data_IF_789840900205
#
_entry.id   IF_789840900205
#
_cell.length_a   1.000
_cell.length_b   1.000
_cell.length_c   1.000
_cell.angle_alpha   90.00
_cell.angle_beta   90.00
_cell.angle_gamma   90.00
#
_symmetry.space_group_name_H-M   'P 1'
#
loop_
_entity.id
_entity.type
_entity.pdbx_description
1 polymer ?
#
# COMPACT_ATOMS: atom_id res chain seq x y z
N UNK A 1 22.01 3.94 -15.63
CA UNK A 1 20.31 4.43 -15.29
C UNK A 1 20.21 3.01 -13.72
N UNK A 2 20.80 1.78 -13.52
CA UNK A 2 20.70 1.23 -12.25
C UNK A 2 20.63 2.47 -10.88
N UNK A 3 21.55 2.68 -11.32
CA UNK A 3 22.06 4.05 -10.22
C UNK A 3 20.89 5.05 -9.46
N UNK A 4 20.42 5.72 -10.96
CA UNK A 4 19.38 6.56 -10.69
C UNK A 4 18.04 5.96 -10.13
N UNK A 5 17.65 4.51 -10.55
CA UNK A 5 16.47 3.98 -10.04
C UNK A 5 16.88 3.57 -8.93
N UNK A 6 17.76 3.11 -8.57
CA UNK A 6 18.22 2.93 -6.57
C UNK A 6 18.33 4.56 -5.96
N UNK A 7 18.75 5.49 -6.77
CA UNK A 7 18.40 6.12 -5.95
C UNK A 7 17.27 7.25 -5.85
N UNK A 8 16.43 6.86 -7.05
CA UNK A 8 14.93 7.10 -6.95
C UNK A 8 13.84 6.69 -5.69
N UNK A 9 14.26 5.33 -5.71
CA UNK A 9 13.69 4.04 -4.89
C UNK A 9 14.48 4.80 -3.80
N UNK A 10 15.23 5.19 -3.50
CA UNK A 10 16.26 5.36 -1.94
C UNK A 10 14.84 6.74 -1.31
N UNK A 11 15.29 7.52 -2.32
CA UNK A 11 14.83 8.97 -1.78
C UNK A 11 13.15 9.05 -1.37
N UNK A 12 12.52 8.04 -2.26
CA UNK A 12 11.29 8.06 -2.05
C UNK A 12 10.57 7.12 -1.09
N UNK A 13 11.81 6.71 -0.96
CA UNK A 13 11.60 5.36 0.31
C UNK A 13 11.34 6.31 1.92
N UNK A 14 12.68 7.18 1.83
CA UNK A 14 12.62 8.17 2.90
C UNK A 14 11.57 9.04 2.64
N UNK A 15 10.82 9.37 1.93
CA UNK A 15 9.95 10.34 1.75
C UNK A 15 8.74 9.19 2.84
N UNK A 16 8.39 8.27 2.20
CA UNK A 16 7.82 7.34 2.75
C UNK A 16 8.10 7.12 4.25
N UNK A 17 8.85 6.90 4.63
CA UNK A 17 9.29 6.70 5.89
C UNK A 17 9.03 7.74 6.67
N UNK A 18 9.69 8.69 6.43
CA UNK A 18 10.00 10.11 7.26
C UNK A 18 8.74 10.85 7.30
N UNK A 19 8.20 11.83 6.54
CA UNK A 19 7.54 12.20 6.14
C UNK A 19 5.68 12.04 5.82
N UNK A 20 5.68 10.82 4.88
CA UNK A 20 4.50 9.54 5.06
C UNK A 20 3.84 9.25 6.24
N UNK A 21 2.88 9.74 7.37
CA UNK A 21 2.82 9.26 8.12
C UNK A 21 1.45 8.73 8.40
N UNK A 22 1.07 8.11 9.52
CA UNK A 22 -0.55 8.01 10.17
C UNK A 22 -1.01 8.95 10.51
N UNK A 23 -0.34 9.89 10.59
CA UNK A 23 -1.05 11.26 10.74
C UNK A 23 -1.96 11.62 10.25
N UNK A 24 -1.80 11.64 8.56
CA UNK A 24 -2.43 11.38 7.56
C UNK A 24 -3.91 10.90 7.23
N UNK A 25 -3.77 9.89 8.21
CA UNK A 25 -5.02 8.62 7.82
C UNK A 25 -6.05 8.42 8.71
N UNK A 26 -5.15 9.03 9.72
CA UNK A 26 -5.80 8.51 11.67
C UNK A 26 -7.13 9.89 11.68
N UNK A 27 -8.58 9.05 11.97
CA UNK A 27 -9.55 10.38 12.22
C UNK A 27 -9.68 10.71 14.01
N UNK A 28 -10.33 11.73 14.34
CA UNK A 28 -10.53 11.41 16.04
C UNK A 28 -11.21 10.42 16.10
N UNK A 29 -11.11 9.91 17.45
CA UNK A 29 -12.45 8.34 18.15
C UNK A 29 -12.92 9.19 18.19
N UNK A 30 -14.69 8.66 18.19
CA UNK A 30 -16.15 9.13 18.40
C UNK A 30 -16.28 8.48 19.78
N UNK A 31 -16.64 9.17 20.98
CA UNK A 31 -16.58 8.93 22.27
C UNK A 31 -18.07 8.91 23.13
N UNK A 32 -18.36 7.51 23.88
CA UNK A 32 -19.14 7.78 25.14
C UNK A 32 -18.96 8.02 26.51
N UNK A 33 -20.06 8.09 27.14
CA UNK A 33 -19.44 7.86 28.69
C UNK A 33 -19.68 6.80 29.34
N UNK A 34 -18.87 6.24 30.03
CA UNK A 34 -19.20 5.01 30.92
C UNK A 34 -20.34 4.24 31.37
N UNK A 35 -20.94 5.79 31.99
CA UNK A 35 -22.55 5.43 32.24
C UNK A 35 -23.77 5.35 31.54
N UNK A 36 -23.31 5.59 30.49
CA UNK A 36 -24.41 5.70 28.85
C UNK A 36 -24.63 4.20 28.97
N UNK A 37 -26.44 4.54 28.62
CA UNK A 37 -26.84 3.13 28.44
C UNK A 37 -26.50 2.26 27.33
N UNK A 38 -26.13 1.08 27.09
CA UNK A 38 -25.43 0.47 26.52
C UNK A 38 -26.18 0.39 25.29
N UNK A 39 -27.90 -0.02 25.29
CA UNK A 39 -28.26 0.00 24.07
C UNK A 39 -28.91 1.14 23.19
N UNK A 40 -28.70 2.00 23.45
CA UNK A 40 -28.53 3.43 23.08
C UNK A 40 -27.18 3.82 22.80
N UNK A 41 -26.32 3.84 23.08
CA UNK A 41 -25.01 3.74 22.51
C UNK A 41 -24.70 2.71 21.44
N UNK A 42 -24.91 1.78 21.17
CA UNK A 42 -25.26 0.68 20.26
C UNK A 42 -25.48 0.88 19.17
N UNK A 43 -27.05 1.40 19.26
CA UNK A 43 -27.57 1.97 18.33
C UNK A 43 -27.77 3.15 18.01
N UNK A 44 -27.00 3.89 18.48
CA UNK A 44 -25.63 5.38 17.59
C UNK A 44 -24.80 5.12 17.14
N UNK A 45 -24.11 3.96 17.46
CA UNK A 45 -22.75 3.20 16.96
C UNK A 45 -23.47 2.85 15.30
N UNK A 46 -24.77 2.30 14.97
CA UNK A 46 -25.29 1.90 14.34
C UNK A 46 -26.28 2.71 13.37
N UNK A 47 -26.20 3.61 13.61
CA UNK A 47 -26.72 4.53 12.73
C UNK A 47 -26.00 5.61 11.91
N UNK A 48 -24.42 5.70 12.95
CA UNK A 48 -23.62 6.51 12.54
C UNK A 48 -22.87 5.64 11.56
N UNK A 49 -23.05 4.48 11.69
CA UNK A 49 -22.03 3.27 11.14
C UNK A 49 -20.51 3.46 11.66
N UNK A 50 -20.35 3.63 13.12
CA UNK A 50 -18.99 3.28 13.41
C UNK A 50 -19.55 2.06 14.45
N UNK A 51 -17.97 0.59 14.27
CA UNK A 51 -17.66 0.17 15.18
C UNK A 51 -17.40 0.24 16.27
N UNK A 52 -16.14 1.14 16.20
CA UNK A 52 -15.91 1.50 17.84
C UNK A 52 -16.10 2.73 18.00
N UNK A 53 -16.25 2.80 19.41
CA UNK A 53 -16.39 4.05 20.42
C UNK A 53 -15.46 4.02 21.32
N UNK A 54 -14.76 5.41 21.29
CA UNK A 54 -14.20 5.56 22.80
C UNK A 54 -15.09 5.62 24.25
N UNK A 55 -14.10 5.37 25.35
CA UNK A 55 -15.13 5.38 26.67
C UNK A 55 -14.49 6.49 27.19
N UNK A 56 -15.49 7.79 27.65
CA UNK A 56 -14.83 8.30 28.77
C UNK A 56 -15.58 8.36 30.25
N UNK A 57 -14.98 8.31 30.94
CA UNK A 57 -15.02 8.66 32.68
C UNK A 57 -14.57 9.91 33.03
N UNK A 58 -15.16 10.76 33.62
CA UNK A 58 -14.63 12.12 34.36
C UNK A 58 -14.10 13.08 33.31
N UNK A 59 -13.95 12.89 32.06
CA UNK A 59 -13.25 13.72 31.24
C UNK A 59 -11.75 12.68 30.61
N UNK A 60 -11.60 11.67 31.15
CA UNK A 60 -10.50 11.28 30.78
C UNK A 60 -10.91 9.73 29.86
N UNK A 61 -10.52 9.29 28.90
CA UNK A 61 -10.60 7.93 27.67
C UNK A 61 -9.88 6.90 28.54
N UNK A 62 -10.79 6.03 28.84
CA UNK A 62 -10.21 5.05 30.21
C UNK A 62 -10.44 3.76 29.18
N UNK A 63 -11.09 3.58 27.79
CA UNK A 63 -10.61 2.60 26.87
C UNK A 63 -11.85 2.79 25.78
N UNK A 64 -12.09 1.35 25.07
CA UNK A 64 -12.81 1.80 24.10
C UNK A 64 -14.11 0.32 24.04
N UNK A 65 -14.91 0.81 23.30
CA UNK A 65 -16.37 -0.19 23.27
C UNK A 65 -16.29 -0.93 21.58
N UNK A 66 -16.73 -1.90 21.33
CA UNK A 66 -17.08 -2.58 20.10
C UNK A 66 -18.35 -2.89 20.08
N UNK A 67 -19.21 -2.27 18.95
CA UNK A 67 -20.45 -2.32 18.56
C UNK A 67 -21.12 -3.57 19.00
N UNK A 68 -20.02 -4.73 18.56
CA UNK A 68 -20.41 -6.38 18.52
C UNK A 68 -20.34 -6.85 19.97
N UNK A 69 -19.51 -5.80 20.65
CA UNK A 69 -19.61 -6.93 22.48
C UNK A 69 -20.80 -6.35 23.32
N UNK A 70 -21.52 -5.09 22.80
CA UNK A 70 -22.44 -5.23 23.48
C UNK A 70 -23.72 -5.80 22.91
N UNK A 71 -23.93 -7.17 23.89
CA UNK A 71 -24.62 -8.42 23.31
C UNK A 71 -25.94 -8.25 24.24
N UNK A 72 -26.25 -7.24 25.89
CA UNK A 72 -26.97 -7.30 26.08
C UNK A 72 -27.72 -5.64 26.99
N UNK A 73 -28.19 -5.52 27.27
CA UNK A 73 -28.52 -4.38 28.12
C UNK A 73 -27.84 -4.06 29.39
N UNK A 74 -27.73 -2.90 29.88
CA UNK A 74 -26.65 -2.54 31.20
C UNK A 74 -25.80 -0.88 30.50
N UNK A 75 -24.71 -1.14 31.23
CA UNK A 75 -24.05 0.28 31.37
C UNK A 75 -22.79 0.41 30.39
N UNK A 76 -22.27 1.01 29.59
CA UNK A 76 -21.00 1.05 28.84
C UNK A 76 -20.02 0.68 29.34
N UNK A 77 -19.74 1.07 30.99
CA UNK A 77 -18.87 0.39 31.53
C UNK A 77 -18.17 -0.85 31.52
N UNK A 78 -19.16 -2.11 31.49
CA UNK A 78 -19.69 -3.23 31.43
C UNK A 78 -19.13 -4.40 30.46
N UNK A 79 -18.55 -3.25 29.20
CA UNK A 79 -18.19 -3.69 27.92
C UNK A 79 -16.76 -3.45 27.27
N UNK A 80 -16.09 -2.37 28.66
CA UNK A 80 -14.92 -1.42 27.96
C UNK A 80 -13.82 -2.74 27.89
N UNK A 81 -13.13 -1.98 27.15
CA UNK A 81 -11.79 -2.92 26.90
C UNK A 81 -10.84 -1.79 27.02
N UNK A 82 -9.64 -2.31 27.65
CA UNK A 82 -8.54 -1.22 27.81
C UNK A 82 -7.91 -1.30 26.51
N UNK A 83 -6.60 -0.36 26.27
CA UNK A 83 -5.67 0.04 25.42
C UNK A 83 -4.83 -0.85 25.56
N UNK A 84 -4.95 -1.88 24.90
CA UNK A 84 -3.40 -2.71 24.63
C UNK A 84 -2.30 -2.31 23.84
N UNK A 85 -1.10 -2.03 24.48
CA UNK A 85 0.03 -1.59 24.39
C UNK A 85 0.57 -1.90 22.56
N UNK A 86 -0.21 -3.12 22.55
CA UNK A 86 0.40 -3.78 21.14
C UNK A 86 -0.78 -2.92 20.10
N UNK A 87 -1.81 -2.28 20.46
CA UNK A 87 -2.74 -1.75 19.70
C UNK A 87 -2.59 -0.37 19.63
N UNK A 88 -1.19 0.15 20.23
CA UNK A 88 -0.97 1.48 20.28
C UNK A 88 -0.08 1.65 19.13
N UNK A 89 -0.01 2.86 18.48
CA UNK A 89 0.74 3.34 17.94
C UNK A 89 1.46 5.39 17.53
N UNK A 90 2.44 5.15 17.40
CA UNK A 90 3.05 6.81 17.09
C UNK A 90 1.95 7.13 16.08
N UNK A 91 1.74 8.72 16.05
CA UNK A 91 1.41 9.51 14.89
C UNK A 91 2.33 9.63 13.96
N UNK A 92 3.69 9.44 14.26
CA UNK A 92 4.86 9.59 13.79
C UNK A 92 5.54 7.95 12.53
N UNK A 93 4.64 7.38 12.73
CA UNK A 93 4.44 5.63 12.47
C UNK A 93 4.22 6.06 10.82
N UNK A 94 4.96 5.40 10.20
CA UNK A 94 5.09 5.41 8.43
C UNK A 94 4.15 4.84 8.24
N UNK A 95 3.78 5.29 7.11
CA UNK A 95 2.25 4.65 6.17
C UNK A 95 2.93 3.31 5.90
N UNK A 96 4.37 3.01 5.55
CA UNK A 96 4.79 1.54 4.81
C UNK A 96 4.57 0.47 6.72
N UNK A 97 4.76 1.06 7.56
CA UNK A 97 4.66 0.13 8.98
C UNK A 97 3.78 0.16 9.07
N UNK A 98 2.58 0.87 8.60
CA UNK A 98 0.84 1.13 9.16
C UNK A 98 0.90 -0.48 8.08
N UNK A 99 1.03 -0.38 6.92
CA UNK A 99 0.61 -1.72 5.79
C UNK A 99 1.25 -3.23 6.74
N UNK A 100 2.22 -2.80 7.45
CA UNK A 100 2.73 -4.36 7.69
C UNK A 100 1.84 -4.45 9.11
N UNK A 101 1.10 -3.65 10.01
CA UNK A 101 0.41 -4.07 11.31
C UNK A 101 -0.55 -4.36 10.66
N UNK A 102 -0.82 -3.41 9.33
CA UNK A 102 -2.49 -4.23 9.17
C UNK A 102 -2.41 -5.69 8.52
N UNK A 103 -1.57 -6.29 8.34
CA UNK A 103 -1.75 -7.78 7.98
C UNK A 103 -2.38 -8.61 9.11
N UNK A 104 -2.00 -8.15 10.32
CA UNK A 104 -2.76 -8.93 11.52
C UNK A 104 -3.81 -8.40 12.45
N UNK A 105 -4.38 -6.92 11.73
CA UNK A 105 -5.00 -6.10 12.72
C UNK A 105 -6.09 -5.27 11.15
N UNK A 106 -6.84 -5.20 11.82
CA UNK A 106 -8.28 -3.95 11.10
C UNK A 106 -8.32 -2.81 11.60
N UNK A 107 -7.67 -2.34 12.90
CA UNK A 107 -7.81 -1.08 13.24
C UNK A 107 -6.15 -0.87 14.17
N UNK A 108 -6.17 0.71 14.59
CA UNK A 108 -5.07 0.25 15.73
C UNK A 108 -5.48 1.58 16.16
N UNK A 109 -4.89 2.25 17.42
CA UNK A 109 -5.04 3.32 18.11
C UNK A 109 -3.64 4.27 18.22
N UNK A 110 -4.06 5.49 18.25
CA UNK A 110 -2.92 6.52 18.05
C UNK A 110 -2.35 7.13 19.24
N UNK A 111 -1.40 6.98 19.45
CA UNK A 111 -0.90 7.09 20.97
C UNK A 111 -0.41 8.70 20.70
N UNK A 112 -0.49 9.70 21.47
CA UNK A 112 0.16 11.47 21.32
C UNK A 112 0.48 11.81 22.52
N UNK A 113 1.38 11.53 22.80
CA UNK A 113 2.22 12.10 24.01
C UNK A 113 1.80 10.97 25.28
N UNK A 114 0.84 11.06 25.76
CA UNK A 114 0.19 10.14 26.92
C UNK A 114 -1.52 10.05 26.57
N UNK A 115 -1.79 10.39 25.21
CA UNK A 115 -3.51 10.16 25.35
C UNK A 115 -3.98 9.47 24.21
N UNK A 116 -4.60 8.62 24.13
CA UNK A 116 -5.16 8.12 22.96
C UNK A 116 -6.66 8.93 22.48
N UNK A 117 -6.57 9.52 21.51
CA UNK A 117 -7.48 10.68 20.89
C UNK A 117 -7.98 10.04 18.73
N UNK A 118 -7.03 9.58 18.43
CA UNK A 118 -7.33 9.36 17.24
C UNK A 118 -7.17 7.48 16.80
N UNK A 119 -8.18 6.88 15.81
CA UNK A 119 -7.25 5.84 15.61
C UNK A 119 -7.45 5.56 13.79
N UNK A 120 -7.33 4.52 13.36
CA UNK A 120 -6.80 4.24 12.11
C UNK A 120 -7.33 3.52 12.00
N UNK A 121 -7.96 2.68 10.99
CA UNK A 121 -9.01 1.44 10.53
C UNK A 121 -8.26 0.99 9.22
N UNK A 122 -8.69 -0.16 8.72
CA UNK A 122 -8.30 -0.47 7.08
C UNK A 122 -9.27 0.11 6.00
N UNK A 123 -10.40 0.45 6.46
CA UNK A 123 -10.86 1.64 5.55
C UNK A 123 -10.38 2.61 5.39
N UNK A 124 -9.67 3.26 6.15
CA UNK A 124 -8.52 4.73 5.64
C UNK A 124 -7.83 4.19 4.69
N UNK A 125 -6.96 3.14 4.28
CA UNK A 125 -6.23 2.31 3.27
C UNK A 125 -7.21 3.08 2.22
N UNK A 126 -8.08 2.81 1.70
CA UNK A 126 -8.83 3.87 0.42
C UNK A 126 -8.22 5.39 0.48
N UNK A 127 -7.86 5.82 1.24
CA UNK A 127 -7.57 7.63 1.25
C UNK A 127 -6.59 7.86 0.33
N UNK A 128 -7.02 9.27 -0.24
CA UNK A 128 -5.67 9.84 -0.92
C UNK A 128 -3.95 9.57 -0.34
N UNK A 129 -3.10 9.58 0.60
CA UNK A 129 -2.21 9.33 0.72
C UNK A 129 -1.78 7.73 0.59
N UNK A 130 -2.55 7.20 0.81
CA UNK A 130 -2.34 5.14 0.57
C UNK A 130 -2.12 4.98 -1.24
N UNK A 131 -2.76 6.05 -1.69
CA UNK A 131 -2.90 5.72 -3.37
C UNK A 131 -2.09 6.75 -4.03
N UNK A 132 -1.35 7.75 -3.17
CA UNK A 132 -0.18 8.08 -3.83
C UNK A 132 1.25 7.27 -3.38
N UNK A 133 0.83 6.79 -1.95
CA UNK A 133 2.09 5.48 -1.75
C UNK A 133 2.15 4.33 -3.14
N UNK A 134 0.90 3.82 -3.26
CA UNK A 134 0.87 2.44 -3.92
C UNK A 134 1.25 2.86 -5.60
N UNK A 135 0.21 4.01 -5.96
CA UNK A 135 1.10 4.93 -7.47
C UNK A 135 2.39 4.84 -7.50
N UNK A 136 2.90 5.32 -6.35
CA UNK A 136 4.63 5.55 -6.46
C UNK A 136 5.35 4.11 -6.47
N UNK A 137 5.08 3.04 -5.52
CA UNK A 137 5.40 2.02 -5.41
C UNK A 137 5.40 1.37 -6.98
N UNK A 138 4.49 1.05 -7.26
CA UNK A 138 4.11 1.05 -8.80
C UNK A 138 5.09 1.01 -9.87
N UNK A 139 4.92 2.87 -10.16
CA UNK A 139 5.97 3.73 -10.66
C UNK A 139 7.44 3.12 -10.63
N UNK A 140 8.03 2.95 -9.51
CA UNK A 140 9.57 2.90 -8.84
C UNK A 140 9.24 1.34 -9.28
N UNK A 141 8.86 0.51 -9.57
CA UNK A 141 9.07 -0.70 -9.75
C UNK A 141 8.99 -0.82 -11.32
N UNK A 142 8.46 -0.09 -12.39
CA UNK A 142 8.48 -0.16 -13.54
C UNK A 142 9.66 0.84 -13.71
N UNK A 143 10.54 1.58 -13.05
CA UNK A 143 11.06 2.22 -14.15
C UNK A 143 12.79 1.09 -13.54
N UNK A 144 12.54 0.51 -12.51
CA UNK A 144 13.99 -0.73 -12.15
C UNK A 144 13.69 -2.25 -12.63
N UNK A 145 12.25 -2.32 -13.08
CA UNK A 145 12.11 -3.33 -14.54
C UNK A 145 12.50 -3.26 -15.44
N UNK A 146 12.62 -1.36 -16.47
CA UNK A 146 13.27 -1.60 -17.33
C UNK A 146 14.76 -1.33 -16.91
N UNK A 147 14.85 -0.50 -16.13
CA UNK A 147 16.77 -0.57 -15.38
C UNK A 147 17.14 -2.31 -15.83
N UNK A 148 16.25 -3.67 -15.30
CA UNK A 148 17.12 -5.10 -15.39
C UNK A 148 16.52 -5.66 -16.54
N UNK A 149 15.97 -5.13 -17.69
CA UNK A 149 15.64 -5.34 -18.99
C UNK A 149 16.75 -4.93 -19.75
N UNK A 150 17.44 -3.41 -19.20
CA UNK A 150 18.35 -2.85 -20.19
C UNK A 150 19.62 -3.14 -19.89
N UNK A 151 19.78 -3.93 -18.67
CA UNK A 151 21.21 -4.69 -18.34
C UNK A 151 20.89 -5.84 -19.06
N UNK A 152 20.33 -6.48 -18.58
CA UNK A 152 20.15 -8.11 -19.13
C UNK A 152 20.31 -8.28 -20.76
N UNK A 153 19.65 -6.95 -21.08
CA UNK A 153 19.73 -7.27 -22.84
C UNK A 153 20.04 -5.56 -23.62
N UNK A 154 21.13 -5.57 -23.48
CA UNK A 154 21.98 -4.21 -23.53
C UNK A 154 22.19 -4.08 -25.24
N UNK A 155 21.51 -4.93 -26.35
CA UNK A 155 21.37 -4.73 -27.66
C UNK A 155 20.06 -5.00 -28.19
N UNK A 156 19.12 -4.81 -27.00
CA UNK A 156 17.47 -4.81 -27.15
C UNK A 156 16.90 -6.37 -28.10
N UNK A 157 17.78 -7.56 -27.18
CA UNK A 157 17.69 -8.84 -28.27
C UNK A 157 16.50 -9.67 -27.07
N UNK A 158 15.52 -8.63 -26.29
CA UNK A 158 14.51 -8.72 -25.30
C UNK A 158 13.23 -8.62 -26.52
N UNK A 159 13.34 -8.10 -27.40
CA UNK A 159 12.27 -8.03 -28.71
C UNK A 159 12.03 -9.19 -28.78
N UNK A 160 12.94 -10.47 -29.17
CA UNK A 160 12.17 -11.40 -29.41
C UNK A 160 11.49 -11.80 -28.43
N UNK A 161 11.15 -11.66 -27.30
CA UNK A 161 10.30 -12.00 -26.36
C UNK A 161 8.73 -11.72 -26.69
N UNK A 162 8.61 -10.20 -27.85
CA UNK A 162 7.53 -10.22 -27.70
C UNK A 162 6.77 -10.39 -29.03
N UNK A 163 5.49 -10.40 -29.38
CA UNK A 163 4.77 -10.63 -30.90
C UNK A 163 4.69 -9.39 -31.40
N UNK A 164 5.06 -9.51 -32.93
CA UNK A 164 5.22 -8.38 -34.05
C UNK A 164 3.97 -7.25 -33.38
N UNK A 165 2.88 -7.45 -33.34
CA UNK A 165 2.30 -6.81 -33.12
C UNK A 165 2.43 -5.54 -31.65
N UNK A 166 2.79 -6.38 -30.46
CA UNK A 166 3.40 -5.61 -29.69
C UNK A 166 4.55 -4.63 -29.91
N UNK A 167 5.26 -4.97 -30.89
CA UNK A 167 6.18 -4.30 -30.98
C UNK A 167 6.20 -3.51 -32.05
N UNK A 168 5.33 -2.90 -32.35
CA UNK A 168 4.47 -2.53 -33.66
C UNK A 168 3.99 -1.33 -33.11
N UNK A 169 3.33 -1.49 -31.66
CA UNK A 169 2.52 -0.96 -30.85
C UNK A 169 3.42 0.24 -30.03
N UNK A 170 4.66 -0.56 -29.60
CA UNK A 170 5.50 0.12 -29.36
C UNK A 170 6.29 1.05 -30.04
N UNK A 171 6.48 0.52 -31.43
CA UNK A 171 7.17 1.66 -32.12
C UNK A 171 6.52 2.79 -32.66
N UNK A 172 5.29 2.63 -32.53
CA UNK A 172 4.20 3.58 -32.97
C UNK A 172 4.20 4.92 -32.01
N UNK A 173 4.42 4.29 -30.37
CA UNK A 173 4.49 5.28 -29.36
C UNK A 173 5.82 5.54 -29.57
N UNK A 174 6.75 5.52 -29.70
CA UNK A 174 7.93 5.61 -29.85
C UNK A 174 8.07 6.99 -30.95
N UNK A 175 7.79 6.43 -32.27
CA UNK A 175 7.83 7.92 -33.18
C UNK A 175 6.87 9.01 -32.69
N UNK A 176 5.18 8.70 -32.59
CA UNK A 176 4.81 10.17 -31.68
C UNK A 176 5.54 10.95 -30.70
N UNK A 177 6.25 10.16 -29.55
CA UNK A 177 7.14 11.02 -28.81
C UNK A 177 8.22 11.28 -29.53
N UNK A 178 9.01 10.61 -30.39
CA UNK A 178 10.03 11.57 -31.08
C UNK A 178 10.01 12.67 -31.96
N UNK A 179 8.61 13.08 -32.46
CA UNK A 179 8.04 13.75 -33.34
C UNK A 179 7.41 14.95 -31.53
N UNK A 180 7.73 14.56 -31.02
CA UNK A 180 7.40 15.97 -29.60
C UNK A 180 8.37 16.34 -28.94
N UNK A 181 9.63 15.35 -29.44
CA UNK A 181 10.90 15.47 -28.47
C UNK A 181 10.71 14.80 -26.99
N UNK A 182 9.77 13.93 -26.93
CA UNK A 182 9.50 13.45 -25.21
C UNK A 182 9.99 12.00 -25.58
N UNK A 183 10.77 11.33 -26.84
CA UNK A 183 10.81 10.05 -26.66
C UNK A 183 12.09 9.72 -25.37
N UNK A 184 12.21 8.37 -24.67
CA UNK A 184 12.84 7.98 -24.41
C UNK A 184 13.78 6.38 -25.23
N UNK A 185 13.77 5.47 -24.71
CA UNK A 185 13.95 4.18 -25.46
C UNK A 185 12.80 3.21 -25.75
N UNK A 186 13.13 2.29 -26.39
CA UNK A 186 11.85 1.30 -26.93
C UNK A 186 11.44 0.94 -25.91
N UNK A 187 11.93 0.22 -25.05
CA UNK A 187 11.28 -0.70 -23.82
C UNK A 187 10.52 0.96 -23.23
N UNK A 188 11.15 1.92 -22.83
CA UNK A 188 10.38 2.97 -21.97
C UNK A 188 8.73 2.87 -22.56
N UNK A 189 8.23 2.69 -23.77
CA UNK A 189 7.30 2.84 -24.58
C UNK A 189 6.53 1.22 -25.08
N UNK A 190 7.04 0.44 -23.91
CA UNK A 190 6.48 -0.97 -23.92
C UNK A 190 4.85 -0.76 -22.69
N UNK A 191 4.30 -1.33 -22.50
CA UNK A 191 3.11 -1.62 -21.41
C UNK A 191 3.70 -2.22 -20.27
N UNK A 192 3.49 -2.27 -19.12
CA UNK A 192 3.83 -3.20 -18.05
C UNK A 192 3.91 -4.31 -18.36
N UNK A 193 2.57 -4.77 -18.48
CA UNK A 193 2.44 -6.38 -19.43
C UNK A 193 3.04 -7.04 -20.27
N UNK A 194 3.63 -6.05 -21.53
CA UNK A 194 4.98 -6.42 -22.19
C UNK A 194 6.13 -7.10 -21.29
N UNK A 195 6.60 -5.68 -20.29
CA UNK A 195 7.85 -6.15 -19.23
C UNK A 195 7.62 -7.32 -18.81
N UNK A 196 6.58 -7.41 -18.26
CA UNK A 196 6.40 -8.61 -17.83
C UNK A 196 6.35 -9.90 -18.33
N UNK A 197 6.03 -9.88 -19.78
CA UNK A 197 6.07 -10.89 -20.88
C UNK A 197 7.45 -11.45 -20.69
N UNK A 198 8.78 -10.01 -21.00
CA UNK A 198 9.79 -10.41 -21.28
C UNK A 198 10.69 -10.91 -19.76
N UNK A 199 10.17 -10.43 -18.51
CA UNK A 199 10.94 -11.15 -17.67
C UNK A 199 10.31 -12.66 -17.45
N UNK A 200 9.34 -12.68 -17.53
CA UNK A 200 8.67 -14.48 -17.50
C UNK A 200 9.32 -15.07 -18.83
N UNK A 201 9.77 -14.90 -19.90
CA UNK A 201 10.24 -15.96 -20.83
C UNK A 201 11.93 -15.65 -20.65
N UNK A 202 12.17 -15.09 -19.53
CA UNK A 202 13.71 -14.97 -19.17
C UNK A 202 13.50 -15.45 -17.87
N UNK A 203 14.08 -17.09 -17.70
CA UNK A 203 14.21 -17.48 -16.30
C UNK A 203 15.26 -17.06 -14.96
N UNK A 204 16.62 -16.22 -15.68
CA UNK A 204 17.14 -15.63 -15.14
C UNK A 204 16.89 -14.35 -14.09
N UNK A 205 16.13 -13.47 -15.40
CA UNK A 205 15.04 -12.77 -14.40
C UNK A 205 14.19 -12.93 -13.63
N UNK A 206 13.59 -14.05 -14.09
CA UNK A 206 12.39 -14.38 -12.59
C UNK A 206 13.17 -14.75 -11.37
N UNK A 207 14.31 -15.37 -11.61
CA UNK A 207 15.02 -15.55 -10.30
C UNK A 207 15.83 -14.28 -9.68
N UNK A 208 16.21 -13.70 -10.71
CA UNK A 208 16.81 -12.63 -10.29
C UNK A 208 16.01 -11.37 -9.20
N UNK A 209 14.40 -11.25 -9.97
CA UNK A 209 13.51 -10.20 -9.13
C UNK A 209 12.82 -11.49 -7.48
N UNK A 210 13.35 -12.74 -7.51
CA UNK A 210 13.02 -13.30 -6.24
C UNK A 210 11.98 -13.83 -6.45
N UNK A 211 11.40 -14.52 -7.70
CA UNK A 211 10.11 -15.14 -7.64
C UNK A 211 10.74 -16.79 -8.05
N UNK A 212 10.04 -17.18 -7.22
CA UNK A 212 10.16 -19.14 -6.85
C UNK A 212 9.38 -19.80 -8.60
N UNK A 213 8.80 -19.28 -9.57
CA UNK A 213 8.23 -19.67 -10.36
C UNK A 213 7.69 -18.28 -11.30
N UNK A 214 7.55 -19.03 -12.77
CA UNK A 214 6.48 -18.28 -13.67
C UNK A 214 5.84 -17.93 -13.53
N UNK A 215 4.68 -18.69 -12.94
CA UNK A 215 3.37 -18.85 -12.22
C UNK A 215 3.36 -17.76 -11.16
N UNK A 216 4.13 -17.29 -10.08
CA UNK A 216 4.31 -16.74 -9.54
C UNK A 216 4.23 -15.08 -9.77
N UNK A 217 5.47 -15.06 -10.39
CA UNK A 217 5.74 -13.89 -11.15
C UNK A 217 4.34 -13.26 -12.56
N UNK A 218 4.10 -14.29 -13.12
CA UNK A 218 2.51 -13.89 -13.63
C UNK A 218 1.56 -13.30 -13.31
N UNK A 219 1.24 -13.56 -11.69
CA UNK A 219 0.12 -13.38 -10.67
C UNK A 219 0.85 -11.87 -10.59
N UNK A 220 1.98 -11.89 -10.01
CA UNK A 220 2.38 -10.46 -9.46
C UNK A 220 2.18 -9.16 -10.40
N UNK A 221 2.51 -9.50 -11.22
CA UNK A 221 2.47 -8.33 -13.01
C UNK A 221 1.13 -8.15 -13.32
N UNK A 222 0.15 -9.33 -13.11
CA UNK A 222 -1.36 -8.82 -13.44
C UNK A 222 -1.69 -8.20 -12.10
N UNK A 223 -2.06 -8.39 -10.75
CA UNK A 223 -1.77 -7.93 -9.87
C UNK A 223 -1.60 -6.53 -9.70
N UNK A 224 -0.34 -5.97 -10.42
CA UNK A 224 0.65 -4.78 -10.38
C UNK A 224 -0.40 -3.63 -11.31
N UNK A 225 -0.92 -4.26 -12.52
CA UNK A 225 -1.80 -4.01 -13.68
C UNK A 225 -3.04 -3.34 -13.23
N UNK A 226 -3.96 -4.69 -12.46
CA UNK A 226 -4.82 -4.05 -11.80
C UNK A 226 -4.49 -3.06 -10.89
N UNK A 227 -3.43 -2.80 -9.84
CA UNK A 227 -3.17 -1.96 -8.73
C UNK A 227 -2.90 -0.81 -9.34
N UNK A 228 -2.09 -0.71 -10.71
CA UNK A 228 -2.06 0.72 -11.08
C UNK A 228 -3.47 1.13 -11.69
N UNK A 229 -4.13 0.22 -12.29
CA UNK A 229 -5.49 1.10 -13.20
C UNK A 229 -6.22 1.72 -12.14
N UNK A 230 -6.36 0.92 -10.72
CA UNK A 230 -7.13 1.36 -10.07
C UNK A 230 -6.87 2.60 -8.90
N UNK A 231 -5.65 3.12 -8.67
CA UNK A 231 -5.20 3.51 -8.47
C UNK A 231 -4.89 5.23 -9.04
N UNK A 232 -4.89 5.33 -10.59
CA UNK A 232 -4.84 5.88 -11.90
C UNK A 232 -6.32 6.73 -11.93
N UNK A 233 -7.26 5.93 -11.22
CA UNK A 233 -8.87 6.11 -11.80
C UNK A 233 -9.49 6.55 -10.29
N UNK A 234 -9.24 8.10 -9.84
CA UNK A 234 -9.82 8.51 -8.79
C UNK A 234 -11.65 8.02 -7.91
N UNK A 235 -12.13 7.41 -9.32
CA UNK A 235 -13.14 6.68 -8.66
C UNK A 235 -13.32 5.34 -8.41
N UNK A 236 -11.89 4.64 -8.44
CA UNK A 236 -12.11 3.50 -8.30
C UNK A 236 -12.07 3.33 -6.72
N UNK A 237 -11.99 2.08 -6.31
CA UNK A 237 -11.04 1.24 -5.25
C UNK A 237 -9.98 1.40 -5.64
N UNK A 238 -8.97 1.49 -4.48
CA UNK A 238 -8.03 1.55 -4.77
C UNK A 238 -7.70 -0.13 -4.83
N UNK A 239 -8.28 -1.02 -3.37
CA UNK A 239 -8.64 -2.35 -3.62
C UNK A 239 -10.16 -2.77 -3.41
N UNK A 240 -10.25 -3.78 -3.36
CA UNK A 240 -11.71 -4.67 -3.09
C UNK A 240 -11.02 -5.72 -1.78
N UNK A 241 -9.83 -6.60 -1.64
CA UNK A 241 -9.43 -6.53 -0.43
C UNK A 241 -7.94 -6.36 -0.03
N UNK A 242 -8.17 -5.60 1.11
CA UNK A 242 -7.42 -5.04 1.61
C UNK A 242 -5.87 -5.89 2.17
N UNK A 243 -6.13 -7.33 2.22
CA UNK A 243 -4.95 -8.04 2.71
C UNK A 243 -4.37 -8.47 1.51
N UNK A 244 -5.02 -8.22 0.06
CA UNK A 244 -4.31 -8.37 -1.22
C UNK A 244 -3.50 -7.27 -1.67
N UNK A 245 -4.21 -5.99 -1.21
CA UNK A 245 -3.73 -4.72 -1.22
C UNK A 245 -2.58 -4.78 -0.80
N UNK A 246 -2.24 -4.92 1.03
CA UNK A 246 -1.10 -4.96 1.14
C UNK A 246 0.12 -5.88 1.21
N UNK A 247 -0.24 -7.52 0.83
CA UNK A 247 0.22 -7.96 0.46
C UNK A 247 1.52 -7.72 -1.29
N UNK A 248 0.30 -6.89 -2.13
CA UNK A 248 0.90 -6.17 -3.48
C UNK A 248 1.93 -5.86 -3.28
N UNK A 249 1.53 -5.03 -2.01
CA UNK A 249 3.10 -3.66 -1.83
C UNK A 249 3.96 -4.03 -1.46
N UNK A 250 4.03 -5.04 -0.23
CA UNK A 250 5.18 -5.32 0.38
C UNK A 250 6.18 -6.20 -0.45
N UNK A 251 5.32 -7.13 -1.78
CA UNK A 251 6.08 -8.00 -2.78
C UNK A 251 6.30 -7.01 -3.74
N UNK A 252 5.94 -6.01 -3.78
CA UNK A 252 6.70 -4.92 -4.54
C UNK A 252 8.35 -4.35 -3.62
N UNK A 253 8.03 -4.02 -2.56
CA UNK A 253 8.70 -3.24 -2.08
C UNK A 253 10.12 -4.47 -1.50
N UNK A 254 9.48 -5.95 -1.61
CA UNK A 254 10.57 -6.84 -1.69
C UNK A 254 11.16 -6.89 -2.52
N UNK A 255 10.86 -7.02 -4.10
CA UNK A 255 11.33 -6.92 -5.39
C UNK A 255 12.28 -5.87 -5.38
N UNK A 256 12.01 -4.47 -5.04
CA UNK A 256 12.69 -3.10 -4.68
C UNK A 256 13.82 -3.46 -3.64
N UNK A 257 13.59 -4.53 -3.01
CA UNK A 257 15.09 -4.62 -1.79
C UNK A 257 16.19 -5.42 -2.15
N UNK A 258 15.34 -6.63 -2.83
CA UNK A 258 16.52 -7.81 -3.00
C UNK A 258 17.39 -7.95 -4.21
N UNK A 259 17.75 -6.39 -4.74
CA UNK A 259 18.85 -6.30 -5.42
C UNK A 259 19.89 -5.39 -4.93
N UNK A 260 20.03 -5.52 -3.31
CA UNK A 260 20.65 -4.42 -2.26
C UNK A 260 20.20 -2.72 -2.49
N UNK A 261 19.08 -3.05 -3.09
CA UNK A 261 18.36 -1.60 -2.65
C UNK A 261 18.26 -0.87 -1.42
N UNK A 262 18.47 -1.72 -0.72
CA UNK A 262 18.18 -1.27 0.97
C UNK A 262 19.14 -2.27 1.82
N UNK A 263 20.51 -1.58 2.42
CA UNK A 263 21.16 -2.20 3.19
C UNK A 263 19.78 -2.58 4.50
N UNK A 264 19.04 -3.58 4.75
CA UNK A 264 18.79 -3.20 6.13
C UNK A 264 19.56 -3.29 7.25
N UNK A 265 19.19 -1.47 8.08
CA UNK A 265 20.35 -1.64 9.14
C UNK A 265 20.06 -2.62 9.97
N UNK A 266 20.55 -3.55 10.59
CA UNK A 266 20.31 -4.26 12.11
C UNK A 266 20.43 -3.48 13.14
#
# INVERSE_FOLDING_TARGET
MKSNALKGYRKLRDIYENNLTVELLSEEIKTCEAEDDAVAVKKEMFDRDFDIYGVNQGGKLIGYVKREDIKKEGIISEFVEDFHVDNLISDSTSLIDLLDIFQEREFTFILEKNKVTRIVTVADLQKQPIRMLAFSFVSLLEMYIISVIKEFYPDDSWADKLTESRLTKAKELLEERLATNEALTLVDNLQLSDKGTIIRKTPKLVEKLGFESNSQCKEFFRKIEELRNNTAHSQEKIYHDYKEFIQILLQIERVLSADGLVEVEK
#
